data_IF_807488626661
#
_entry.id   IF_807488626661
#
_cell.length_a   1.000
_cell.length_b   1.000
_cell.length_c   1.000
_cell.angle_alpha   90.00
_cell.angle_beta   90.00
_cell.angle_gamma   90.00
#
_symmetry.space_group_name_H-M   'P 1'
#
loop_
_entity.id
_entity.type
_entity.pdbx_description
1 polymer ?
#
# COMPACT_ATOMS: atom_id res chain seq x y z
N UNK A 1 -4.87 11.96 -4.20
CA UNK A 1 -5.14 11.13 -3.15
C UNK A 1 -5.75 12.18 -2.15
N UNK A 2 -5.50 13.32 -2.23
CA UNK A 2 -6.08 14.63 -1.29
C UNK A 2 -7.90 14.22 -0.75
N UNK A 3 -8.96 13.96 -1.58
CA UNK A 3 -9.86 12.88 -0.95
C UNK A 3 -10.30 11.99 -0.18
N UNK A 4 -9.19 10.94 -0.17
CA UNK A 4 -9.40 9.94 0.98
C UNK A 4 -10.36 8.61 0.04
N UNK A 5 -10.56 8.99 -1.38
CA UNK A 5 -11.38 8.03 -2.01
C UNK A 5 -11.16 7.41 -3.06
N UNK A 6 -10.95 6.28 -3.01
CA UNK A 6 -10.32 5.16 -4.38
C UNK A 6 -11.28 5.88 -5.29
N UNK A 7 -10.38 6.02 -6.25
CA UNK A 7 -10.89 6.18 -8.05
C UNK A 7 -12.28 5.54 -8.51
N UNK A 8 -12.49 5.77 -9.30
CA UNK A 8 -13.63 4.97 -10.18
C UNK A 8 -13.21 4.89 -10.83
N UNK A 9 -13.80 3.48 -12.03
CA UNK A 9 -13.74 3.36 -12.89
C UNK A 9 -12.93 1.91 -13.22
N UNK A 10 -13.54 1.01 -14.19
CA UNK A 10 -13.18 -0.19 -14.65
C UNK A 10 -11.43 -0.97 -14.41
N UNK A 11 -10.88 0.33 -14.69
CA UNK A 11 -9.23 -0.01 -14.86
C UNK A 11 -8.85 0.72 -13.20
N UNK A 12 -9.40 1.45 -12.58
CA UNK A 12 -8.67 1.87 -10.99
C UNK A 12 -7.72 1.31 -10.62
N UNK A 13 -8.40 -0.06 -10.28
CA UNK A 13 -8.15 -1.14 -9.28
C UNK A 13 -6.28 -1.27 -10.27
N UNK A 14 -6.50 -1.88 -11.56
CA UNK A 14 -4.94 -2.21 -12.15
C UNK A 14 -4.09 -1.26 -12.51
N UNK A 15 -4.53 0.39 -12.29
CA UNK A 15 -3.38 1.22 -12.62
C UNK A 15 -3.29 1.82 -11.00
N UNK A 16 -3.38 1.63 -10.03
CA UNK A 16 -3.19 1.64 -8.63
C UNK A 16 -2.54 0.51 -8.52
N UNK A 17 -2.56 -0.90 -9.18
CA UNK A 17 -1.36 -2.26 -8.51
C UNK A 17 -0.08 -1.68 -9.57
N UNK A 18 -0.39 -1.14 -10.72
CA UNK A 18 1.09 -0.58 -11.64
C UNK A 18 1.50 0.15 -11.20
N UNK A 19 1.26 1.51 -10.03
CA UNK A 19 1.99 2.33 -9.79
C UNK A 19 2.82 1.84 -8.12
N UNK A 20 1.78 0.75 -7.01
CA UNK A 20 1.87 0.24 -6.46
C UNK A 20 3.24 -0.48 -6.54
N UNK A 21 3.25 -1.30 -7.81
CA UNK A 21 4.42 -2.40 -8.38
C UNK A 21 5.82 -1.90 -8.17
N UNK A 22 5.40 -0.13 -8.71
CA UNK A 22 6.46 0.75 -9.16
C UNK A 22 6.99 1.30 -8.28
N UNK A 23 6.47 1.24 -7.06
CA UNK A 23 7.08 1.89 -5.58
C UNK A 23 7.43 1.13 -4.94
N UNK A 24 7.53 -0.49 -5.49
CA UNK A 24 7.57 -1.78 -4.50
C UNK A 24 6.59 -2.12 -3.00
N UNK A 25 5.87 -1.42 -3.86
CA UNK A 25 4.53 -1.88 -2.47
C UNK A 25 4.40 -3.08 -2.42
N UNK A 26 3.70 -3.61 -3.69
CA UNK A 26 3.28 -5.17 -4.13
C UNK A 26 3.80 -6.20 -5.59
N UNK A 27 4.53 -6.96 -5.11
CA UNK A 27 5.53 -7.65 -5.77
C UNK A 27 4.98 -8.15 -7.15
N UNK A 28 5.47 -8.67 -7.98
CA UNK A 28 5.27 -9.79 -9.34
C UNK A 28 3.78 -10.80 -9.24
N UNK A 29 3.75 -10.94 -7.80
CA UNK A 29 2.52 -11.80 -7.67
C UNK A 29 1.30 -11.18 -7.88
N UNK A 30 1.30 -9.76 -7.30
CA UNK A 30 0.16 -9.24 -7.12
C UNK A 30 0.01 -8.98 -5.56
N UNK A 31 0.68 -9.53 -4.55
CA UNK A 31 0.68 -9.19 -3.10
C UNK A 31 1.70 -8.17 -2.77
N UNK A 32 1.13 -7.94 -1.65
CA UNK A 32 1.46 -6.29 -0.62
C UNK A 32 3.05 -7.32 -0.09
N UNK A 33 4.13 -6.38 -0.68
CA UNK A 33 5.44 -6.74 -0.32
C UNK A 33 5.97 -5.81 1.13
N UNK A 34 5.63 -5.72 2.09
CA UNK A 34 5.45 -4.53 3.34
C UNK A 34 7.18 -5.03 3.71
N UNK A 35 7.94 -5.67 3.25
CA UNK A 35 9.46 -6.37 3.45
C UNK A 35 10.41 -5.26 2.66
N UNK A 36 9.80 -5.79 1.58
CA UNK A 36 10.51 -4.25 0.30
C UNK A 36 9.88 -2.94 0.54
N UNK A 37 8.38 -2.87 0.80
CA UNK A 37 8.14 -1.54 0.98
C UNK A 37 8.97 -0.68 2.17
N UNK A 38 9.21 -1.83 3.25
CA UNK A 38 10.10 -0.69 4.45
C UNK A 38 11.14 -0.76 4.36
N UNK A 39 12.12 -1.50 3.16
CA UNK A 39 13.30 -1.41 2.16
C UNK A 39 13.89 -0.09 2.13
N UNK A 40 12.50 0.29 1.01
CA UNK A 40 12.63 1.65 0.32
C UNK A 40 11.96 2.31 1.29
N UNK A 41 11.47 2.26 2.19
CA UNK A 41 11.26 3.11 3.07
C UNK A 41 12.31 4.18 3.82
N UNK A 42 13.04 2.68 4.27
CA UNK A 42 14.79 2.74 4.61
C UNK A 42 15.62 4.20 4.23
N UNK A 43 15.56 3.73 2.46
CA UNK A 43 16.32 5.18 1.86
C UNK A 43 15.85 6.35 1.82
N UNK A 44 14.19 6.49 2.20
CA UNK A 44 14.35 7.73 2.28
C UNK A 44 14.14 8.74 3.52
N UNK A 45 13.29 7.87 4.82
CA UNK A 45 12.92 8.30 5.91
C UNK A 45 14.72 8.09 6.61
N UNK A 46 15.11 9.23 7.49
CA UNK A 46 16.24 8.51 8.36
C UNK A 46 15.90 8.85 9.99
N UNK A 47 14.36 9.34 10.56
CA UNK A 47 13.85 9.08 11.41
C UNK A 47 13.74 7.69 12.37
N UNK A 48 14.13 6.92 13.12
CA UNK A 48 13.95 5.62 13.48
C UNK A 48 12.12 5.59 14.02
N UNK A 49 11.69 6.77 14.71
CA UNK A 49 9.75 6.89 15.20
C UNK A 49 9.32 6.63 13.81
N UNK A 50 9.60 7.87 12.49
CA UNK A 50 9.17 7.36 11.45
C UNK A 50 9.32 6.11 11.13
N UNK A 51 10.46 5.06 10.86
CA UNK A 51 10.44 3.95 10.05
C UNK A 51 9.46 3.38 10.73
N UNK A 52 9.36 3.14 12.27
CA UNK A 52 8.79 2.29 12.95
C UNK A 52 7.28 1.99 12.52
N UNK A 53 6.67 3.58 12.86
CA UNK A 53 5.21 3.50 12.14
C UNK A 53 5.30 3.14 10.92
N UNK A 54 6.08 3.51 9.97
CA UNK A 54 5.76 2.87 8.80
C UNK A 54 6.08 1.28 8.88
N UNK A 55 6.54 0.35 9.18
CA UNK A 55 6.60 -0.66 9.65
C UNK A 55 5.24 -1.23 10.42
N UNK A 56 4.59 -0.69 11.18
CA UNK A 56 3.41 -1.23 11.76
C UNK A 56 2.48 -1.01 11.30
N UNK A 57 2.65 0.53 10.21
CA UNK A 57 1.23 0.80 9.05
C UNK A 57 1.84 -0.47 7.93
N UNK A 58 2.57 -0.61 7.57
CA UNK A 58 2.95 -1.72 6.57
C UNK A 58 2.38 -3.18 6.75
N UNK A 59 2.75 -3.93 7.61
CA UNK A 59 2.57 -5.15 8.73
C UNK A 59 0.83 -4.78 9.08
N UNK A 60 0.33 -4.17 9.24
CA UNK A 60 -1.08 -3.92 9.61
C UNK A 60 -1.82 -3.89 8.66
N UNK A 61 -1.70 -3.46 7.35
CA UNK A 61 -2.18 -3.53 5.30
C UNK A 61 -1.94 -5.18 5.13
N UNK A 62 -0.41 -5.98 5.37
CA UNK A 62 -0.09 -7.37 4.69
C UNK A 62 -1.61 -8.10 5.03
N UNK A 63 -2.25 -7.98 5.49
CA UNK A 63 -3.61 -8.86 6.17
C UNK A 63 -4.10 -8.90 4.95
N UNK A 64 -4.43 -7.81 3.96
CA UNK A 64 -5.30 -7.59 2.46
C UNK A 64 -4.65 -9.28 1.52
N UNK A 65 -3.39 -9.87 1.77
CA UNK A 65 -2.87 -10.85 1.21
C UNK A 65 -3.86 -11.94 1.38
N UNK A 66 -4.75 -12.00 2.61
CA UNK A 66 -5.24 -13.30 3.24
C UNK A 66 -6.70 -12.94 2.27
N UNK A 67 -6.86 -12.10 1.69
CA UNK A 67 -8.03 -11.72 0.95
C UNK A 67 -8.78 -12.39 -0.24
N UNK A 68 -9.52 -12.71 0.02
CA UNK A 68 -10.22 -13.18 -1.82
C UNK A 68 -10.21 -12.08 -2.85
N UNK A 69 -10.02 -12.53 -3.64
CA UNK A 69 -9.40 -11.60 -4.92
C UNK A 69 -10.28 -11.86 -6.44
N UNK A 70 -10.56 -11.60 -7.21
CA UNK A 70 -11.49 -12.13 -8.36
C UNK A 70 -10.53 -12.48 -9.68
N UNK A 71 -9.41 -11.42 -9.61
CA UNK A 71 -8.27 -11.35 -10.83
C UNK A 71 -7.18 -12.01 -10.37
N UNK A 72 -6.95 -12.83 -9.33
CA UNK A 72 -5.44 -13.81 -8.98
C UNK A 72 -4.49 -12.90 -8.57
N UNK A 73 -3.36 -13.14 -9.77
CA UNK A 73 -2.12 -12.52 -9.89
C UNK A 73 -2.27 -10.77 -10.16
N UNK A 74 -3.14 -10.83 -10.81
CA UNK A 74 -2.79 -9.45 -11.43
C UNK A 74 -2.71 -8.23 -10.46
N UNK A 75 -3.18 -8.19 -9.17
CA UNK A 75 -3.34 -7.99 -8.04
C UNK A 75 -4.29 -6.01 -8.04
N UNK A 76 -4.51 -6.30 -9.00
CA UNK A 76 -6.08 -4.87 -9.18
C UNK A 76 -6.93 -4.89 -8.19
N UNK A 77 -7.70 -6.44 -7.59
CA UNK A 77 -8.49 -5.98 -6.49
C UNK A 77 -8.02 -5.61 -5.34
N UNK A 78 -6.58 -6.39 -4.99
CA UNK A 78 -5.60 -6.66 -3.91
C UNK A 78 -5.40 -4.99 -3.62
N UNK A 79 -5.09 -4.08 -4.48
CA UNK A 79 -4.15 -2.70 -4.81
C UNK A 79 -5.06 -2.18 -3.92
N UNK A 80 -6.80 -2.32 -4.50
CA UNK A 80 -7.67 -1.59 -3.69
C UNK A 80 -8.21 -1.36 -2.40
N UNK A 81 -7.82 -3.21 -2.09
CA UNK A 81 -7.97 -3.77 -0.66
C UNK A 81 -6.75 -2.39 -0.20
N UNK A 82 -5.81 -2.67 -0.29
CA UNK A 82 -4.49 -2.35 0.16
C UNK A 82 -4.44 -0.85 0.14
N UNK A 83 -5.17 -0.02 -0.19
CA UNK A 83 -5.22 1.53 -0.40
C UNK A 83 -6.10 2.11 0.63
N UNK A 84 -7.44 0.95 0.68
CA UNK A 84 -8.24 1.41 1.65
C UNK A 84 -7.64 1.29 2.46
N UNK A 85 -7.27 -0.13 3.21
CA UNK A 85 -6.50 -0.07 4.66
C UNK A 85 -5.26 1.06 4.41
N UNK A 86 -4.71 1.53 3.75
CA UNK A 86 -3.60 2.61 3.67
C UNK A 86 -4.79 4.05 4.42
N UNK A 87 -5.17 4.06 3.66
CA UNK A 87 -6.24 5.51 4.13
C UNK A 87 -6.91 5.48 5.68
N UNK A 88 -7.22 3.92 6.07
CA UNK A 88 -7.88 3.73 7.48
C UNK A 88 -7.04 4.01 8.50
N UNK A 89 -5.89 3.01 7.71
CA UNK A 89 -4.63 3.49 9.04
C UNK A 89 -3.88 4.79 8.73
N UNK A 90 -3.80 5.87 7.65
CA UNK A 90 -2.76 6.73 7.76
C UNK A 90 -2.49 7.49 8.38
N UNK A 91 -3.29 8.12 10.04
CA UNK A 91 -2.93 8.28 10.86
C UNK A 91 -1.79 7.63 11.82
N UNK A 92 -1.31 6.17 11.75
CA UNK A 92 -0.35 5.50 12.18
C UNK A 92 0.93 5.93 11.98
N UNK A 93 1.02 6.44 10.95
CA UNK A 93 2.62 7.01 10.18
C UNK A 93 2.69 8.15 10.97
N UNK A 94 1.83 8.95 11.71
CA UNK A 94 2.44 10.42 12.68
C UNK A 94 2.69 11.51 11.97
N UNK A 95 2.94 11.23 10.46
CA UNK A 95 3.12 12.60 9.89
C UNK A 95 2.31 12.77 8.60
N UNK A 96 2.19 13.43 7.95
CA UNK A 96 0.87 14.07 7.31
C UNK A 96 1.22 13.46 5.88
N UNK A 97 0.87 12.78 5.56
CA UNK A 97 1.17 12.52 3.67
C UNK A 97 0.02 13.04 2.60
N UNK A 98 0.61 14.68 2.46
CA UNK A 98 -0.04 15.12 1.32
C UNK A 98 0.67 15.89 0.20
N UNK A 99 -0.18 14.48 -0.39
CA UNK A 99 -0.06 14.42 -2.16
C UNK A 99 -1.94 14.48 -2.69
#
# INVERSE_FOLDING_TARGET
FKSKVFPEGENAGCFTACIFNKLGLIDDEGKLSHLTALENAKKVFEDEEEIKNIEAFLTTCAAVNDEEVSDGEKGCDRAKLAYNCFIKNIEQLGFDIDF
#
